data_IF_608405528492
#
_entry.id   IF_608405528492
#
_cell.length_a   1.000
_cell.length_b   1.000
_cell.length_c   1.000
_cell.angle_alpha   90.00
_cell.angle_beta   90.00
_cell.angle_gamma   90.00
#
_symmetry.space_group_name_H-M   'P 1'
#
loop_
_entity.id
_entity.type
_entity.pdbx_description
1 polymer ?
#
# COMPACT_ATOMS: atom_id res chain seq x y z
N UNK A 1 -63.66 13.30 29.85
CA UNK A 1 -63.41 12.37 29.27
C UNK A 1 -62.47 12.80 27.62
N UNK A 2 -63.10 14.19 26.98
CA UNK A 2 -62.62 14.28 25.58
C UNK A 2 -61.31 14.88 25.69
N UNK A 3 -60.81 15.68 27.17
CA UNK A 3 -59.55 16.17 27.64
C UNK A 3 -58.35 15.67 27.29
N UNK A 4 -58.57 14.50 28.81
CA UNK A 4 -58.11 12.99 28.51
C UNK A 4 -57.30 12.40 27.18
N UNK A 5 -58.00 12.10 26.46
CA UNK A 5 -58.13 11.57 25.26
C UNK A 5 -56.81 12.52 24.14
N UNK A 6 -57.11 14.03 24.35
CA UNK A 6 -56.37 14.82 23.60
C UNK A 6 -54.44 14.31 24.01
N UNK A 7 -54.04 14.13 25.40
CA UNK A 7 -52.75 14.32 25.93
C UNK A 7 -52.16 13.02 25.79
N UNK A 8 -53.29 12.02 25.71
CA UNK A 8 -52.80 10.58 25.16
C UNK A 8 -52.35 10.76 23.74
N UNK A 9 -52.95 10.84 23.03
CA UNK A 9 -52.66 11.51 21.69
C UNK A 9 -51.43 12.38 21.01
N UNK A 10 -51.20 13.19 22.02
CA UNK A 10 -50.12 14.48 21.91
C UNK A 10 -48.64 13.53 22.59
N UNK A 11 -48.60 12.48 23.56
CA UNK A 11 -47.60 11.92 24.42
C UNK A 11 -47.48 10.70 22.78
N UNK A 12 -47.77 10.17 22.47
CA UNK A 12 -48.02 9.03 21.41
C UNK A 12 -47.20 9.81 20.52
N UNK A 13 -48.22 10.58 19.67
CA UNK A 13 -47.02 11.67 18.79
C UNK A 13 -45.54 12.10 19.00
N UNK A 14 -45.03 12.32 20.23
CA UNK A 14 -44.01 12.62 20.62
C UNK A 14 -42.81 11.65 20.63
N UNK A 15 -43.74 10.64 21.08
CA UNK A 15 -42.80 9.31 21.45
C UNK A 15 -42.09 8.69 19.77
N UNK A 16 -43.29 8.34 19.00
CA UNK A 16 -42.52 8.48 17.65
C UNK A 16 -41.62 9.10 17.04
N UNK A 17 -41.24 10.60 17.32
CA UNK A 17 -40.27 11.64 16.58
C UNK A 17 -38.71 11.28 17.40
N UNK A 18 -38.51 9.90 18.30
CA UNK A 18 -37.50 10.05 19.02
C UNK A 18 -37.42 8.62 19.00
N UNK A 19 -37.91 7.92 18.34
CA UNK A 19 -36.98 6.41 17.67
C UNK A 19 -35.62 7.06 16.71
N UNK A 20 -34.05 6.41 17.84
CA UNK A 20 -33.02 7.07 17.06
C UNK A 20 -33.19 6.30 16.17
N UNK A 21 -32.95 6.48 15.11
CA UNK A 21 -32.35 6.00 13.68
C UNK A 21 -31.05 5.36 14.32
N UNK A 22 -31.36 4.04 14.82
CA UNK A 22 -30.14 3.27 14.73
C UNK A 22 -29.88 2.74 13.20
N UNK A 23 -29.05 3.52 12.78
CA UNK A 23 -28.05 3.41 11.18
C UNK A 23 -27.39 2.44 11.28
N UNK A 24 -27.94 0.85 11.63
CA UNK A 24 -26.96 -0.73 11.56
C UNK A 24 -26.14 -0.28 10.56
N UNK A 25 -25.09 -0.29 11.16
CA UNK A 25 -23.73 -0.13 10.13
C UNK A 25 -23.87 -1.37 9.41
N UNK A 26 -24.12 -1.80 8.38
CA UNK A 26 -24.47 -2.79 7.75
C UNK A 26 -22.63 -2.87 7.34
N UNK A 27 -22.51 -4.26 8.35
CA UNK A 27 -20.43 -4.26 8.59
C UNK A 27 -20.42 -5.10 7.22
N UNK A 28 -19.34 -4.39 6.30
CA UNK A 28 -19.25 -5.23 4.91
C UNK A 28 -19.12 -6.68 5.08
N UNK A 29 -19.23 -7.51 4.44
CA UNK A 29 -19.35 -9.31 4.58
C UNK A 29 -17.80 -9.18 3.97
N UNK A 30 -17.31 -8.70 3.19
CA UNK A 30 -15.50 -8.43 3.40
C UNK A 30 -14.86 -7.98 4.53
N UNK A 31 -15.18 -6.95 4.94
CA UNK A 31 -14.48 -6.55 6.17
C UNK A 31 -14.85 -7.54 7.59
N UNK A 32 -16.15 -7.72 7.64
CA UNK A 32 -16.53 -9.54 8.39
C UNK A 32 -15.34 -10.33 8.64
N UNK A 33 -15.03 -10.92 7.02
CA UNK A 33 -14.44 -11.92 6.82
C UNK A 33 -12.77 -11.96 6.82
N UNK A 34 -12.07 -10.49 6.65
CA UNK A 34 -11.19 -9.64 6.78
C UNK A 34 -10.59 -9.83 8.22
N UNK A 35 -11.73 -9.14 8.91
CA UNK A 35 -11.45 -8.84 10.41
C UNK A 35 -11.64 -10.49 11.06
N UNK A 36 -12.21 -11.56 11.05
CA UNK A 36 -12.01 -12.98 11.41
C UNK A 36 -10.46 -13.49 11.34
N UNK A 37 -10.03 -13.41 9.66
CA UNK A 37 -8.61 -13.26 9.51
C UNK A 37 -7.78 -12.82 9.95
N UNK A 38 -7.67 -11.87 10.30
CA UNK A 38 -6.71 -10.90 10.81
C UNK A 38 -6.68 -11.12 12.58
N UNK A 39 -8.03 -11.11 12.87
CA UNK A 39 -8.32 -11.96 14.41
C UNK A 39 -7.38 -13.42 14.50
N UNK A 40 -7.34 -13.93 13.57
CA UNK A 40 -6.44 -15.78 13.61
C UNK A 40 -5.71 -15.41 13.09
N UNK A 41 -4.49 -14.28 12.54
CA UNK A 41 -3.69 -13.93 12.90
C UNK A 41 -2.73 -13.93 14.45
N UNK A 42 -3.70 -12.80 15.12
CA UNK A 42 -3.15 -12.58 16.51
C UNK A 42 -3.35 -13.43 17.27
N UNK A 43 -4.48 -14.50 17.50
CA UNK A 43 -4.27 -15.35 18.41
C UNK A 43 -3.31 -16.79 17.85
N UNK A 44 -2.95 -17.17 16.75
CA UNK A 44 -1.99 -17.92 16.00
C UNK A 44 -0.91 -17.77 17.27
N UNK A 45 -0.45 -18.88 17.74
CA UNK A 45 0.70 -19.14 18.67
C UNK A 45 2.21 -19.12 18.25
N UNK A 46 2.24 -19.08 17.05
CA UNK A 46 3.58 -19.01 16.50
C UNK A 46 3.47 -17.96 16.17
N UNK A 47 2.65 -16.73 15.65
CA UNK A 47 2.73 -15.54 15.49
C UNK A 47 3.56 -14.47 16.74
N UNK A 48 2.51 -14.83 18.07
CA UNK A 48 2.49 -14.46 19.57
C UNK A 48 3.87 -14.72 19.32
N UNK A 49 4.76 -15.60 19.70
CA UNK A 49 6.28 -16.25 19.90
C UNK A 49 6.87 -15.24 18.90
N UNK A 50 6.99 -14.56 17.99
CA UNK A 50 7.95 -13.87 17.03
C UNK A 50 8.46 -13.09 18.03
N UNK A 51 9.70 -12.42 18.01
CA UNK A 51 9.94 -11.61 19.01
C UNK A 51 10.33 -9.85 18.47
N UNK A 52 10.98 -10.32 17.34
CA UNK A 52 11.21 -9.16 16.46
C UNK A 52 9.89 -9.30 15.33
N UNK A 53 9.65 -7.27 14.83
CA UNK A 53 9.12 -7.19 14.00
C UNK A 53 9.59 -8.09 12.71
N UNK A 54 10.57 -8.48 12.53
CA UNK A 54 11.20 -8.67 11.14
C UNK A 54 10.65 -10.31 11.13
N UNK A 55 10.75 -10.90 12.31
CA UNK A 55 10.37 -12.26 12.39
C UNK A 55 8.67 -12.12 12.08
N UNK A 56 8.15 -11.27 12.83
CA UNK A 56 6.38 -11.18 12.42
C UNK A 56 6.12 -10.91 11.10
N UNK A 57 6.96 -10.01 10.50
CA UNK A 57 6.97 -9.85 8.99
C UNK A 57 6.95 -11.57 8.14
N UNK A 58 8.41 -11.86 8.29
CA UNK A 58 8.48 -12.66 7.76
C UNK A 58 7.20 -14.03 7.84
N UNK A 59 6.57 -14.32 8.86
CA UNK A 59 5.72 -15.29 8.93
C UNK A 59 4.61 -14.82 8.61
N UNK A 60 3.87 -13.22 8.45
CA UNK A 60 2.84 -13.22 8.22
C UNK A 60 2.66 -13.13 6.77
N UNK A 61 4.39 -12.32 5.79
CA UNK A 61 4.01 -12.08 4.45
C UNK A 61 4.17 -14.03 3.49
N UNK A 62 4.77 -14.56 4.97
CA UNK A 62 5.09 -16.13 4.53
C UNK A 62 3.60 -17.08 4.18
N UNK A 63 2.47 -16.32 5.76
CA UNK A 63 1.19 -17.29 5.78
C UNK A 63 0.50 -16.59 4.52
N UNK A 64 0.54 -15.62 4.05
CA UNK A 64 -0.12 -15.18 3.03
C UNK A 64 0.47 -15.30 1.51
N UNK A 65 1.27 -16.16 1.11
CA UNK A 65 1.58 -16.61 -0.31
C UNK A 65 0.66 -17.29 -1.00
N UNK A 66 0.30 -17.08 -2.01
CA UNK A 66 -0.94 -17.99 -3.07
C UNK A 66 -1.67 -17.25 -3.26
N UNK A 67 -2.00 -15.99 -2.46
CA UNK A 67 -2.97 -15.12 -3.01
C UNK A 67 -2.64 -14.25 -3.97
N UNK A 68 -4.35 -14.15 -4.67
CA UNK A 68 -4.04 -13.84 -5.91
C UNK A 68 -4.04 -12.23 -6.25
N UNK A 69 -3.43 -11.95 -7.24
CA UNK A 69 -3.03 -11.03 -7.88
C UNK A 69 -4.02 -9.73 -8.57
N UNK A 70 -4.22 -9.16 -7.57
CA UNK A 70 -5.60 -7.89 -8.08
C UNK A 70 -4.64 -6.12 -8.12
N UNK A 71 -4.91 -5.81 -9.15
CA UNK A 71 -4.09 -4.46 -9.42
C UNK A 71 -5.09 -3.65 -9.06
N UNK A 72 -4.78 -2.52 -8.17
CA UNK A 72 -5.82 -1.63 -7.06
C UNK A 72 -6.73 -1.99 -6.28
N UNK A 73 -6.43 -3.12 -5.63
CA UNK A 73 -7.48 -3.74 -4.65
C UNK A 73 -8.21 -3.20 -3.82
N UNK A 74 -7.49 -2.46 -3.10
CA UNK A 74 -7.73 -1.30 -2.10
C UNK A 74 -8.16 0.35 -1.97
N UNK A 75 -9.03 0.77 -1.42
CA UNK A 75 -9.59 2.16 -1.48
C UNK A 75 -8.98 3.02 -0.31
N UNK A 76 -10.22 4.06 -0.15
CA UNK A 76 -10.52 4.91 0.53
C UNK A 76 -11.75 4.49 1.78
N UNK A 77 -12.31 3.21 1.79
CA UNK A 77 -13.30 2.55 2.53
C UNK A 77 -14.76 3.47 2.33
N UNK A 78 -15.99 2.63 2.54
CA UNK A 78 -17.01 2.55 1.77
C UNK A 78 -17.47 3.85 1.66
N UNK A 79 -17.81 4.93 2.74
CA UNK A 79 -17.57 6.69 2.83
C UNK A 79 -17.02 7.36 1.69
N UNK A 80 -16.25 7.01 0.97
CA UNK A 80 -15.11 7.88 0.22
C UNK A 80 -15.76 8.25 -1.03
N UNK A 81 -15.05 9.97 -1.21
CA UNK A 81 -15.85 10.42 -2.17
C UNK A 81 -15.03 9.92 -4.02
N UNK A 82 -13.97 9.29 -3.61
CA UNK A 82 -13.59 9.09 -5.16
C UNK A 82 -13.66 7.27 -5.29
N UNK A 83 -12.99 6.96 -4.25
CA UNK A 83 -13.18 5.14 -4.38
C UNK A 83 -13.08 4.61 -3.21
N UNK A 84 -14.48 3.89 -3.07
CA UNK A 84 -15.12 2.76 -2.25
C UNK A 84 -14.69 1.38 -2.20
N UNK A 85 -13.59 1.37 -2.91
CA UNK A 85 -12.83 -0.30 -2.30
C UNK A 85 -12.29 0.08 -0.78
N UNK A 86 -12.19 -1.22 -0.23
CA UNK A 86 -12.13 -1.18 1.03
C UNK A 86 -10.64 -0.48 1.67
N UNK A 87 -10.39 -0.58 2.50
CA UNK A 87 -8.97 0.35 3.34
C UNK A 87 -8.06 -0.85 4.03
N UNK A 88 -8.73 -2.38 3.77
CA UNK A 88 -7.49 -3.31 3.80
C UNK A 88 -8.52 -4.78 3.46
N UNK A 89 -7.96 -5.27 3.23
CA UNK A 89 -8.07 -6.95 2.75
C UNK A 89 -6.92 -7.97 2.84
N UNK A 90 -6.94 -9.10 3.06
CA UNK A 90 -6.29 -10.48 3.31
C UNK A 90 -6.53 -11.34 1.92
N UNK A 91 -7.23 -11.02 0.98
CA UNK A 91 -8.15 -12.29 0.14
C UNK A 91 -7.25 -11.90 -1.29
N UNK A 92 -6.59 -10.94 -1.67
CA UNK A 92 -5.76 -10.87 -2.33
C UNK A 92 -5.09 -9.52 -2.46
N UNK A 93 -4.02 -8.69 -3.42
CA UNK A 93 -2.69 -8.21 -3.40
C UNK A 93 -2.38 -7.60 -4.89
N UNK A 94 -1.99 -5.88 -4.31
CA UNK A 94 -0.98 -5.93 -5.63
C UNK A 94 0.02 -5.90 -5.01
N UNK A 95 1.29 -5.24 -5.81
CA UNK A 95 2.29 -5.88 -5.11
C UNK A 95 3.02 -4.26 -3.60
N UNK A 96 2.08 -3.02 -3.94
CA UNK A 96 2.45 -1.80 -3.09
C UNK A 96 1.00 -2.75 -1.06
N UNK A 97 0.12 -2.93 -1.50
CA UNK A 97 -0.98 -3.25 -0.86
C UNK A 97 0.02 -4.15 -0.26
N UNK A 98 0.05 -5.24 -0.84
CA UNK A 98 1.05 -6.68 -0.13
C UNK A 98 2.05 -6.30 0.93
N UNK A 99 3.02 -5.08 0.55
CA UNK A 99 3.96 -4.39 1.01
C UNK A 99 3.22 -3.64 2.53
N UNK A 100 2.23 -3.08 2.05
CA UNK A 100 1.26 -2.06 3.41
C UNK A 100 0.67 -2.93 4.67
N UNK A 101 -0.10 -4.02 3.53
CA UNK A 101 -0.63 -5.08 4.78
C UNK A 101 -0.01 -5.58 5.73
N UNK A 102 1.08 -6.58 5.07
CA UNK A 102 1.84 -7.05 6.18
C UNK A 102 2.63 -6.94 6.62
N UNK A 103 3.44 -5.69 6.48
CA UNK A 103 3.35 -4.32 7.56
C UNK A 103 2.39 -4.13 8.61
N UNK A 104 1.60 -4.00 8.28
CA UNK A 104 0.34 -3.25 9.20
C UNK A 104 0.33 -4.16 10.55
N UNK A 105 -0.21 -5.58 10.06
CA UNK A 105 -0.40 -6.68 10.31
C UNK A 105 1.52 -7.09 11.56
N UNK A 106 2.04 -6.71 10.74
CA UNK A 106 3.55 -7.18 11.91
C UNK A 106 3.52 -5.96 13.01
N UNK A 107 3.52 -4.86 12.75
CA UNK A 107 3.24 -3.81 13.67
C UNK A 107 2.26 -3.79 14.72
N UNK A 108 1.43 -4.71 14.75
CA UNK A 108 0.05 -4.99 15.33
C UNK A 108 -0.09 -6.00 16.30
N UNK A 109 -0.86 -6.20 17.22
CA UNK A 109 -1.20 -7.14 18.15
C UNK A 109 -2.75 -7.49 18.18
N UNK A 110 -3.43 -6.97 17.76
CA UNK A 110 -5.13 -6.87 17.30
C UNK A 110 -5.35 -6.54 16.34
N UNK A 111 -6.99 -6.43 16.03
CA UNK A 111 -7.33 -5.94 15.12
C UNK A 111 -7.39 -4.63 14.87
N UNK A 112 -8.07 -3.43 16.15
CA UNK A 112 -8.04 -2.26 16.13
C UNK A 112 -6.55 -1.59 15.86
N UNK A 113 -5.51 -2.27 16.18
CA UNK A 113 -4.29 -1.68 15.98
C UNK A 113 -3.39 -1.77 14.76
N UNK A 114 -4.24 -2.90 14.29
CA UNK A 114 -3.61 -2.90 12.30
C UNK A 114 -4.47 -2.00 11.57
N UNK A 115 -5.79 -1.63 12.32
CA UNK A 115 -6.68 -0.78 11.40
C UNK A 115 -5.89 0.73 11.10
N UNK A 116 -5.42 0.73 12.44
CA UNK A 116 -4.53 2.13 13.08
C UNK A 116 -3.54 2.03 11.94
N UNK A 117 -2.29 1.55 11.92
CA UNK A 117 -0.98 0.90 10.96
C UNK A 117 -1.77 0.78 9.38
N UNK A 118 -2.64 0.60 9.30
CA UNK A 118 -3.18 0.75 7.57
C UNK A 118 -3.08 2.15 7.11
N UNK A 119 -3.88 3.05 8.49
CA UNK A 119 -3.97 4.32 7.66
C UNK A 119 -2.63 5.35 7.82
N UNK A 120 -1.98 4.54 9.04
CA UNK A 120 -0.63 5.36 9.11
C UNK A 120 0.67 4.77 8.09
N UNK A 121 0.35 3.62 7.13
CA UNK A 121 1.11 3.48 5.98
C UNK A 121 0.55 3.88 4.95
N UNK A 122 -0.43 3.89 4.55
CA UNK A 122 -1.64 4.23 3.35
C UNK A 122 -1.30 5.58 3.45
N UNK A 123 -1.37 6.61 3.93
CA UNK A 123 -1.38 8.37 3.92
C UNK A 123 -0.47 8.76 5.08
N UNK A 124 -0.14 9.92 4.07
CA UNK A 124 0.60 10.67 4.67
C UNK A 124 0.26 11.58 6.09
N UNK A 125 -1.66 11.90 5.56
CA UNK A 125 -1.90 12.91 7.45
C UNK A 125 -3.08 12.10 7.48
N UNK A 126 -3.75 12.05 8.24
CA UNK A 126 -5.60 12.27 8.22
C UNK A 126 -6.31 13.42 8.15
N UNK A 127 -7.09 13.08 7.52
CA UNK A 127 -8.26 12.21 7.34
C UNK A 127 -8.04 11.67 6.04
N UNK A 128 -8.38 9.76 5.73
CA UNK A 128 -7.79 9.10 4.74
C UNK A 128 -8.71 9.48 3.24
N UNK A 129 -7.93 10.64 2.98
CA UNK A 129 -8.82 10.75 1.91
C UNK A 129 -7.83 11.25 0.38
N UNK A 130 -8.54 10.55 -0.77
CA UNK A 130 -7.45 10.25 -1.54
C UNK A 130 -6.91 11.40 -1.97
N UNK A 131 -6.33 12.26 -1.69
CA UNK A 131 -5.45 13.36 -1.88
C UNK A 131 -4.15 12.84 -0.80
N UNK A 132 -4.24 12.58 0.32
CA UNK A 132 -3.82 12.20 1.27
C UNK A 132 -3.20 10.94 1.12
N UNK A 133 -3.24 9.65 0.49
CA UNK A 133 -2.92 8.49 0.09
C UNK A 133 -1.26 9.18 -0.22
N UNK A 134 -0.54 7.86 -0.30
CA UNK A 134 1.04 7.43 -0.31
C UNK A 134 0.92 6.89 -1.75
N UNK A 135 1.04 7.73 -2.93
CA UNK A 135 0.66 7.26 -4.26
C UNK A 135 2.05 6.80 -4.64
N UNK A 136 2.93 8.16 -4.53
CA UNK A 136 4.64 8.05 -5.46
C UNK A 136 5.17 7.08 -4.41
N UNK A 137 5.65 6.02 -4.89
CA UNK A 137 6.93 5.52 -3.65
C UNK A 137 7.91 6.33 -3.65
N UNK A 138 8.40 7.69 -4.72
CA UNK A 138 9.75 8.01 -4.78
C UNK A 138 9.39 9.13 -4.00
N UNK A 139 8.46 9.67 -3.58
CA UNK A 139 8.20 11.40 -2.71
C UNK A 139 7.11 11.32 -1.72
N UNK A 140 6.08 9.57 -1.62
CA UNK A 140 5.03 9.92 -0.69
C UNK A 140 5.25 8.61 0.33
N UNK A 141 5.50 7.38 -0.31
CA UNK A 141 5.80 6.23 0.49
C UNK A 141 6.80 6.15 1.23
N UNK A 142 7.69 6.30 0.77
CA UNK A 142 9.54 5.78 1.26
C UNK A 142 9.15 7.02 2.05
N UNK A 143 9.29 8.29 1.50
CA UNK A 143 9.27 9.67 2.91
C UNK A 143 8.38 9.37 4.47
N UNK A 144 7.20 9.27 3.63
CA UNK A 144 5.93 9.07 4.85
C UNK A 144 6.17 8.12 5.67
N UNK A 145 6.59 7.11 5.29
CA UNK A 145 6.96 5.38 5.77
C UNK A 145 8.45 5.83 6.82
N UNK A 146 9.48 6.38 6.18
CA UNK A 146 11.18 6.46 6.91
C UNK A 146 10.56 7.84 8.23
N UNK A 147 10.07 8.61 7.60
CA UNK A 147 9.30 9.74 8.63
C UNK A 147 8.65 9.56 9.95
N UNK A 148 8.06 8.08 9.82
CA UNK A 148 7.10 7.73 10.50
C UNK A 148 7.93 6.28 11.57
N UNK A 149 8.66 6.38 11.21
CA UNK A 149 10.05 4.86 11.74
C UNK A 149 9.57 3.80 10.95
N UNK A 150 8.84 3.42 10.01
CA UNK A 150 8.31 2.36 9.38
C UNK A 150 9.77 1.68 8.85
N UNK A 151 10.62 2.34 8.00
CA UNK A 151 11.63 2.13 6.96
C UNK A 151 12.95 2.74 7.09
N UNK A 152 13.93 2.74 6.34
CA UNK A 152 14.82 3.38 6.38
C UNK A 152 16.06 2.86 5.26
N UNK A 153 16.18 3.92 4.58
CA UNK A 153 16.90 3.67 3.11
C UNK A 153 18.31 3.04 3.63
N UNK A 154 18.45 1.80 2.99
CA UNK A 154 19.88 1.45 3.46
C UNK A 154 20.60 0.63 1.85
N UNK A 155 20.48 1.42 1.01
CA UNK A 155 20.75 1.37 -0.47
C UNK A 155 22.14 1.96 -0.30
N UNK A 156 22.58 3.06 0.59
CA UNK A 156 23.73 3.42 0.56
C UNK A 156 25.38 3.19 1.68
N UNK A 157 24.48 2.28 2.14
CA UNK A 157 25.18 1.10 3.16
C UNK A 157 25.68 -0.53 2.42
N UNK A 158 24.99 -0.63 1.34
CA UNK A 158 25.49 -1.49 0.46
C UNK A 158 26.61 -1.34 -0.29
N UNK A 159 28.01 -2.12 -0.16
CA UNK A 159 29.37 -1.99 -0.35
C UNK A 159 30.13 -3.20 -0.76
N UNK A 160 31.40 -2.38 -1.67
CA UNK A 160 31.58 -3.17 -2.62
C UNK A 160 33.11 -4.08 -2.09
N UNK A 161 34.31 -4.97 -2.26
CA UNK A 161 34.85 -5.73 -1.53
C UNK A 161 36.17 -4.34 -0.87
N UNK A 162 36.01 -3.34 -1.61
CA UNK A 162 37.39 -2.30 -0.89
C UNK A 162 36.40 -1.66 0.32
N UNK A 163 35.07 -1.82 0.62
CA UNK A 163 34.31 -1.18 1.63
C UNK A 163 33.27 0.55 0.97
N UNK A 164 33.86 0.41 -0.39
CA UNK A 164 32.90 1.66 -1.16
C UNK A 164 31.54 1.01 -1.41
N UNK A 165 30.78 2.25 -1.13
CA UNK A 165 29.09 2.79 -1.72
C UNK A 165 29.26 2.02 -3.25
N UNK A 166 28.31 1.51 -3.68
CA UNK A 166 27.93 0.72 -4.73
C UNK A 166 26.73 1.81 -5.68
N UNK A 167 26.16 2.51 -4.83
CA UNK A 167 24.84 3.02 -5.68
C UNK A 167 24.94 4.33 -6.36
N UNK A 168 23.75 4.09 -7.37
CA UNK A 168 23.43 5.39 -8.27
C UNK A 168 22.68 6.08 -7.69
N UNK A 169 22.32 7.20 -8.28
CA UNK A 169 21.22 8.17 -7.82
C UNK A 169 20.45 7.82 -9.10
N UNK A 170 19.03 7.70 -9.63
CA UNK A 170 17.46 8.25 -10.96
C UNK A 170 17.34 9.12 -10.10
N UNK A 171 16.74 10.03 -11.08
CA UNK A 171 16.26 11.40 -11.02
C UNK A 171 14.86 10.86 -11.41
N UNK A 172 13.60 11.51 -10.92
CA UNK A 172 12.64 11.83 -11.79
C UNK A 172 11.79 12.73 -11.28
N UNK A 173 10.92 13.24 -12.57
CA UNK A 173 10.15 14.55 -12.05
C UNK A 173 8.20 14.11 -11.73
N UNK A 174 7.84 14.08 -10.40
CA UNK A 174 6.55 13.66 -10.46
C UNK A 174 5.96 14.94 -10.12
N UNK A 175 4.98 15.18 -11.53
CA UNK A 175 3.60 15.89 -12.02
C UNK A 175 2.64 15.40 -11.44
N UNK A 176 2.49 15.89 -10.36
CA UNK A 176 1.04 15.56 -8.86
C UNK A 176 -0.57 15.91 -10.09
N UNK A 177 -0.27 16.99 -10.60
CA UNK A 177 -1.73 17.95 -11.29
C UNK A 177 -1.45 17.16 -12.71
N UNK A 178 -0.71 16.73 -13.47
CA UNK A 178 -0.67 16.22 -14.29
C UNK A 178 -1.37 14.79 -14.30
N UNK A 179 -0.64 13.96 -13.69
CA UNK A 179 -1.44 12.48 -12.54
C UNK A 179 -2.80 13.01 -12.75
N UNK A 180 -3.92 13.82 -11.70
CA UNK A 180 -4.82 14.03 -11.38
C UNK A 180 -5.37 14.72 -12.37
N UNK A 181 -5.37 15.25 -13.21
CA UNK A 181 -5.62 15.57 -14.38
C UNK A 181 -5.92 14.67 -15.61
N UNK A 182 -5.00 13.52 -15.24
CA UNK A 182 -5.13 11.97 -16.12
C UNK A 182 -6.41 11.32 -15.58
N UNK A 183 -6.78 11.34 -14.45
CA UNK A 183 -8.12 10.41 -13.78
C UNK A 183 -8.94 10.45 -14.74
N UNK A 184 -9.85 9.61 -14.84
CA UNK A 184 -11.19 9.04 -15.33
C UNK A 184 -12.22 8.99 -14.51
N UNK A 185 -13.42 9.06 -14.70
CA UNK A 185 -14.85 8.42 -14.06
C UNK A 185 -14.41 7.06 -14.04
N UNK A 186 -13.84 6.49 -14.57
CA UNK A 186 -13.15 4.90 -14.27
C UNK A 186 -12.61 4.55 -13.12
N UNK A 187 -11.96 5.83 -12.46
CA UNK A 187 -11.06 5.25 -11.47
C UNK A 187 -11.65 6.41 -10.36
N UNK A 188 -12.68 6.53 -10.67
CA UNK A 188 -13.85 7.19 -9.27
C UNK A 188 -14.61 5.57 -9.03
N UNK A 189 -14.10 4.32 -8.08
CA UNK A 189 -14.64 3.77 -7.81
C UNK A 189 -16.10 3.60 -6.67
N UNK A 190 -17.29 2.95 -7.10
CA UNK A 190 -18.18 3.14 -6.12
C UNK A 190 -18.96 1.85 -6.58
N UNK A 191 -19.15 1.51 -5.15
CA UNK A 191 -19.70 0.62 -5.12
C UNK A 191 -21.38 0.14 -5.33
N UNK A 192 -22.19 1.77 -5.88
CA UNK A 192 -23.07 1.40 -6.69
C UNK A 192 -22.73 1.75 -7.85
N UNK A 193 -23.16 1.07 -9.01
CA UNK A 193 -22.86 1.23 -10.50
C UNK A 193 -23.65 2.53 -11.21
N UNK A 194 -24.83 2.50 -10.38
CA UNK A 194 -25.87 3.66 -10.69
C UNK A 194 -25.27 5.43 -10.74
N UNK A 195 -23.79 5.45 -9.93
CA UNK A 195 -23.50 6.59 -10.08
C UNK A 195 -22.57 7.37 -10.92
N UNK A 196 -23.25 7.32 -12.39
CA UNK A 196 -22.34 7.71 -13.20
C UNK A 196 -22.02 9.48 -13.47
N UNK A 197 -22.88 10.36 -12.65
CA UNK A 197 -22.80 11.61 -12.73
C UNK A 197 -22.17 12.06 -11.53
N UNK A 198 -22.08 11.06 -10.29
CA UNK A 198 -21.58 11.74 -9.35
C UNK A 198 -20.24 11.15 -9.29
N UNK A 199 -19.70 10.26 -10.41
CA UNK A 199 -18.24 10.21 -10.40
C UNK A 199 -17.53 11.44 -11.49
N UNK A 200 -18.48 10.98 -12.30
CA UNK A 200 -18.00 12.51 -13.02
C UNK A 200 -17.78 13.77 -11.86
N UNK A 201 -18.67 14.43 -11.67
CA UNK A 201 -18.35 15.13 -11.07
C UNK A 201 -17.54 15.43 -9.66
N UNK A 202 -16.86 13.96 -8.94
CA UNK A 202 -16.07 13.93 -7.78
C UNK A 202 -14.55 13.72 -8.56
N UNK A 203 -14.47 13.18 -10.23
CA UNK A 203 -12.89 13.45 -10.96
C UNK A 203 -12.79 14.57 -11.17
N UNK A 204 -13.88 15.33 -11.56
CA UNK A 204 -14.00 17.30 -11.97
C UNK A 204 -13.49 17.91 -10.66
N UNK A 205 -13.94 17.36 -9.64
CA UNK A 205 -13.61 18.43 -8.35
C UNK A 205 -12.34 17.86 -7.53
N UNK A 206 -11.76 16.56 -8.10
CA UNK A 206 -10.57 16.64 -7.56
C UNK A 206 -9.71 17.07 -8.25
N UNK A 207 -9.81 16.96 -9.80
CA UNK A 207 -8.94 17.89 -10.58
C UNK A 207 -8.66 19.35 -10.76
N UNK A 208 -9.70 19.66 -10.49
CA UNK A 208 -9.87 21.26 -10.18
C UNK A 208 -9.23 21.62 -8.77
N UNK A 209 -9.42 20.90 -7.97
CA UNK A 209 -8.39 21.21 -6.23
C UNK A 209 -7.26 20.90 -6.81
N UNK A 210 -6.59 19.32 -7.59
CA UNK A 210 -5.64 19.49 -7.77
C UNK A 210 -4.81 19.90 -8.72
N UNK A 211 -5.40 21.27 -9.31
CA UNK A 211 -4.89 21.83 -10.41
C UNK A 211 -3.43 22.26 -10.34
N UNK A 212 -3.23 23.38 -8.72
CA UNK A 212 -2.21 23.71 -8.87
C UNK A 212 -1.31 23.73 -7.95
N UNK A 213 -1.38 22.38 -7.73
CA UNK A 213 -0.51 20.94 -7.04
C UNK A 213 1.44 21.42 -7.44
N UNK A 214 1.84 21.30 -6.77
CA UNK A 214 3.08 21.62 -7.17
C UNK A 214 3.63 20.10 -7.74
N UNK A 215 4.67 19.71 -9.03
CA UNK A 215 5.25 18.50 -8.66
C UNK A 215 6.64 18.57 -8.27
N UNK A 216 7.00 17.88 -8.07
CA UNK A 216 8.84 17.61 -7.32
C UNK A 216 9.59 16.72 -8.13
N UNK A 217 11.03 16.91 -7.82
CA UNK A 217 11.99 16.15 -8.68
C UNK A 217 12.37 15.21 -7.15
N UNK A 218 12.07 14.08 -7.53
CA UNK A 218 12.47 12.50 -6.79
C UNK A 218 14.01 12.20 -6.94
N UNK A 219 14.68 11.87 -6.05
CA UNK A 219 15.73 10.90 -5.98
C UNK A 219 15.80 9.84 -5.35
N UNK A 220 15.76 8.76 -6.09
CA UNK A 220 16.12 7.67 -5.53
C UNK A 220 17.35 6.67 -5.66
N UNK A 221 18.08 6.48 -4.48
CA UNK A 221 19.52 5.44 -4.39
C UNK A 221 18.68 4.73 -5.24
N UNK A 222 20.01 3.60 -6.13
CA UNK A 222 19.81 2.11 -6.23
C UNK A 222 20.87 1.63 -6.61
N UNK A 223 20.64 0.04 -5.73
CA UNK A 223 22.32 -0.62 -6.36
C UNK A 223 22.12 -1.26 -8.10
N UNK A 224 23.02 -0.79 -8.97
CA UNK A 224 23.38 -1.23 -9.76
C UNK A 224 23.02 -2.49 -10.68
N UNK A 225 22.13 -3.16 -11.68
CA UNK A 225 22.66 -4.30 -11.89
C UNK A 225 23.70 -4.95 -11.49
N UNK A 226 24.85 -4.10 -12.40
CA UNK A 226 25.88 -4.92 -12.79
C UNK A 226 27.15 -4.88 -11.72
N UNK A 227 26.42 -4.07 -10.59
CA UNK A 227 27.59 -4.39 -9.08
C UNK A 227 26.68 -5.28 -8.10
N UNK A 228 25.52 -5.84 -8.90
CA UNK A 228 24.64 -7.04 -7.89
C UNK A 228 25.25 -8.57 -7.97
N UNK A 229 25.88 -8.95 -6.93
CA UNK A 229 26.33 -10.32 -6.86
C UNK A 229 26.43 -11.05 -5.87
N UNK A 230 26.61 -12.47 -5.18
CA UNK A 230 26.67 -12.80 -3.96
C UNK A 230 26.99 -12.22 -3.07
N UNK A 231 28.31 -11.33 -3.05
CA UNK A 231 28.96 -10.83 -1.74
C UNK A 231 28.09 -9.46 -1.65
N UNK A 232 27.67 -8.80 -2.47
CA UNK A 232 26.80 -7.49 -2.61
C UNK A 232 25.10 -7.66 -1.73
N UNK A 233 24.35 -9.06 -2.28
CA UNK A 233 23.53 -9.64 -1.96
C UNK A 233 23.21 -9.88 -0.19
N UNK A 234 24.15 -10.48 -0.04
CA UNK A 234 24.81 -11.04 1.42
C UNK A 234 24.46 -9.75 2.81
N UNK A 235 24.87 -8.53 1.99
CA UNK A 235 24.86 -7.32 2.79
C UNK A 235 23.18 -7.10 3.26
N UNK A 236 21.87 -7.74 2.39
CA UNK A 236 21.00 -7.59 2.51
C UNK A 236 19.95 -8.04 3.42
N UNK A 237 19.14 -7.11 4.96
CA UNK A 237 18.94 -7.78 5.96
C UNK A 237 17.22 -8.70 5.83
N UNK A 238 17.19 -9.61 6.36
CA UNK A 238 15.91 -10.23 6.09
C UNK A 238 14.86 -8.77 6.36
N UNK A 239 13.64 -8.92 5.99
CA UNK A 239 12.57 -7.70 5.74
C UNK A 239 13.03 -6.44 5.00
N UNK A 240 13.80 -6.83 4.41
CA UNK A 240 14.33 -5.25 3.69
C UNK A 240 13.28 -5.61 2.62
N UNK A 241 12.27 -3.99 2.51
CA UNK A 241 11.61 -3.85 1.16
C UNK A 241 12.62 -3.52 -0.21
N UNK A 242 12.18 -4.34 -0.91
CA UNK A 242 13.21 -4.48 -2.23
C UNK A 242 12.27 -3.11 -3.34
N UNK A 243 12.87 -2.74 -3.85
CA UNK A 243 11.85 -1.77 -5.15
C UNK A 243 12.82 -2.01 -5.86
N UNK A 244 12.20 -1.96 -7.31
CA UNK A 244 12.44 -2.30 -8.53
C UNK A 244 12.48 -0.66 -9.60
N UNK A 245 13.98 -0.39 -9.77
CA UNK A 245 14.53 0.90 -10.00
C UNK A 245 14.55 1.31 -11.76
N UNK A 246 13.62 1.74 -12.36
CA UNK A 246 13.62 2.34 -13.58
C UNK A 246 14.17 3.74 -14.01
N UNK A 247 14.94 3.79 -15.02
CA UNK A 247 15.85 5.01 -15.27
C UNK A 247 14.88 5.31 -16.83
N UNK A 248 14.49 6.61 -17.07
CA UNK A 248 14.13 7.19 -18.40
C UNK A 248 12.68 6.10 -18.31
N UNK A 249 11.97 6.12 -17.35
CA UNK A 249 10.87 5.19 -17.38
C UNK A 249 9.59 6.42 -17.90
N UNK A 250 9.14 6.54 -19.44
CA UNK A 250 8.28 7.61 -19.54
C UNK A 250 6.86 7.60 -20.04
N UNK A 251 5.95 7.26 -18.13
CA UNK A 251 4.89 7.13 -17.72
C UNK A 251 3.98 8.10 -18.51
N UNK A 252 4.78 9.65 -18.51
CA UNK A 252 3.45 10.46 -18.85
C UNK A 252 2.10 10.62 -19.35
N UNK A 253 2.53 9.96 -20.63
CA UNK A 253 1.38 9.55 -21.80
C UNK A 253 0.22 8.50 -21.31
N UNK A 254 0.38 8.24 -20.40
CA UNK A 254 -0.51 6.80 -19.77
C UNK A 254 -0.79 7.40 -18.51
N UNK A 255 0.16 8.18 -17.37
CA UNK A 255 -0.02 7.70 -15.95
C UNK A 255 -0.08 9.81 -15.58
N UNK A 256 -0.37 9.99 -16.26
CA UNK A 256 0.39 12.01 -16.34
C UNK A 256 2.04 12.52 -15.44
N UNK A 257 2.22 11.32 -15.21
CA UNK A 257 3.66 11.89 -14.65
C UNK A 257 4.92 10.56 -14.76
N UNK A 258 5.90 11.20 -14.91
CA UNK A 258 6.78 9.91 -15.01
C UNK A 258 7.09 9.26 -13.61
N UNK A 259 7.98 8.19 -13.66
CA UNK A 259 7.91 7.49 -12.61
C UNK A 259 9.48 6.63 -12.60
N UNK A 260 9.94 6.39 -10.88
CA UNK A 260 11.63 5.94 -11.01
C UNK A 260 11.63 4.57 -10.46
N UNK A 261 10.42 4.01 -9.77
CA UNK A 261 9.52 3.11 -9.48
C UNK A 261 8.67 2.04 -9.51
N UNK A 262 8.88 0.95 -9.83
CA UNK A 262 7.84 0.15 -10.79
C UNK A 262 7.35 -1.17 -9.96
N UNK A 263 8.02 -1.43 -8.77
CA UNK A 263 7.58 -2.60 -8.20
C UNK A 263 8.23 -2.84 -6.84
N UNK A 264 7.15 -3.99 -5.98
CA UNK A 264 8.57 -4.07 -4.48
C UNK A 264 7.98 -5.45 -4.12
N UNK A 265 8.38 -5.09 -2.83
CA UNK A 265 8.22 -6.44 -2.23
C UNK A 265 9.16 -6.90 -1.17
N UNK A 266 9.18 -8.26 -0.46
CA UNK A 266 10.59 -8.61 0.71
C UNK A 266 11.46 -9.17 0.49
N UNK A 267 12.57 -9.06 0.89
CA UNK A 267 13.86 -10.06 0.59
C UNK A 267 13.75 -10.76 1.98
N UNK A 268 13.76 -11.81 2.03
CA UNK A 268 14.24 -12.89 2.62
C UNK A 268 14.99 -14.20 2.50
N UNK A 269 16.30 -14.08 3.24
CA UNK A 269 17.09 -15.25 3.41
C UNK A 269 16.54 -16.84 3.87
N UNK A 270 16.18 -17.97 2.81
CA UNK A 270 16.00 -19.12 3.03
C UNK A 270 17.21 -20.22 2.83
N UNK A 271 18.20 -20.89 3.42
CA UNK A 271 19.09 -21.61 3.56
C UNK A 271 19.83 -21.46 1.93
N UNK A 272 20.42 -20.14 2.73
CA UNK A 272 21.73 -19.44 1.83
C UNK A 272 21.05 -18.78 0.75
N UNK A 273 20.03 -18.84 0.31
CA UNK A 273 19.09 -18.18 -1.14
C UNK A 273 18.27 -16.50 -0.55
N UNK A 274 18.69 -15.57 -1.09
CA UNK A 274 18.06 -14.45 -0.96
C UNK A 274 16.69 -14.49 -2.40
N UNK A 275 15.38 -14.67 -1.33
CA UNK A 275 14.43 -14.58 -2.24
C UNK A 275 13.83 -13.65 -2.23
N UNK A 276 13.13 -12.90 -2.91
CA UNK A 276 11.82 -11.83 -3.42
C UNK A 276 10.78 -12.22 -3.19
N UNK A 277 10.08 -11.97 -2.38
CA UNK A 277 8.48 -12.25 -1.47
C UNK A 277 7.64 -11.41 -2.36
N UNK A 278 7.16 -11.35 -3.11
CA UNK A 278 6.12 -10.25 -3.97
C UNK A 278 5.04 -11.06 -4.58
N UNK A 279 3.99 -9.81 -4.38
CA UNK A 279 2.49 -10.15 -5.20
C UNK A 279 2.85 -9.64 -6.81
N UNK A 280 2.60 -11.10 -7.39
CA UNK A 280 2.81 -11.01 -8.77
C UNK A 280 1.90 -10.85 -10.14
N UNK A 281 2.48 -10.10 -10.75
CA UNK A 281 1.40 -10.06 -12.32
C UNK A 281 1.56 -10.86 -12.87
N UNK A 282 2.74 -11.42 -13.04
CA UNK A 282 3.02 -12.57 -13.96
C UNK A 282 2.83 -14.16 -13.67
N UNK A 283 2.68 -14.41 -12.52
CA UNK A 283 2.47 -15.46 -11.76
C UNK A 283 0.78 -15.28 -11.06
N UNK A 284 0.32 -14.19 -11.20
CA UNK A 284 -0.55 -13.99 -11.07
C UNK A 284 -1.26 -14.35 -9.34
N UNK A 285 -0.13 -14.18 -9.20
CA UNK A 285 -0.42 -14.49 -6.79
C UNK A 285 1.27 -13.90 -6.62
N UNK A 286 0.68 -13.88 -5.23
CA UNK A 286 1.83 -13.67 -3.86
C UNK A 286 3.05 -15.27 -4.47
N UNK A 287 3.98 -15.22 -4.20
CA UNK A 287 5.17 -15.85 -4.76
C UNK A 287 6.72 -15.69 -4.33
N UNK A 288 7.08 -16.15 -3.67
CA UNK A 288 8.71 -16.25 -3.44
C UNK A 288 9.63 -16.93 -5.08
N UNK A 289 10.36 -15.90 -5.01
CA UNK A 289 11.45 -16.10 -6.28
C UNK A 289 12.79 -15.67 -5.50
N UNK A 290 13.66 -16.52 -6.94
CA UNK A 290 14.90 -15.46 -6.15
C UNK A 290 15.30 -14.59 -6.81
N UNK A 291 15.93 -13.87 -5.96
CA UNK A 291 16.03 -12.50 -6.17
C UNK A 291 16.77 -11.90 -6.81
N UNK A 292 17.81 -12.66 -7.21
CA UNK A 292 18.88 -12.21 -8.13
C UNK A 292 18.79 -12.84 -9.84
N UNK A 293 17.89 -14.35 -9.58
CA UNK A 293 17.03 -14.28 -11.04
C UNK A 293 16.37 -13.49 -11.40
N UNK A 294 15.13 -13.07 -10.50
CA UNK A 294 14.33 -11.98 -10.82
C UNK A 294 14.91 -10.88 -11.77
N UNK A 295 15.82 -10.16 -10.68
CA UNK A 295 16.39 -9.08 -10.76
C UNK A 295 17.09 -9.42 -12.40
N UNK A 296 18.07 -10.70 -13.07
CA UNK A 296 18.42 -10.86 -14.27
C UNK A 296 17.58 -10.85 -14.76
N UNK A 297 16.44 -11.41 -14.61
CA UNK A 297 15.07 -11.45 -15.63
C UNK A 297 14.72 -10.01 -16.19
N UNK A 298 14.45 -9.25 -15.20
CA UNK A 298 14.29 -7.90 -15.36
C UNK A 298 15.31 -6.73 -15.98
N UNK A 299 16.50 -7.07 -15.79
CA UNK A 299 17.27 -6.43 -16.61
C UNK A 299 17.66 -6.96 -18.35
N UNK A 300 17.19 -8.45 -18.52
CA UNK A 300 16.84 -8.73 -19.76
C UNK A 300 16.04 -8.28 -20.59
N UNK A 301 14.76 -8.44 -20.30
CA UNK A 301 13.21 -7.60 -20.44
C UNK A 301 13.21 -6.22 -20.98
N UNK A 302 13.82 -5.37 -19.89
CA UNK A 302 13.52 -3.88 -19.86
C UNK A 302 14.53 -3.32 -19.77
N UNK A 303 14.36 -2.77 -20.74
CA UNK A 303 15.59 -1.71 -21.55
C UNK A 303 15.37 -0.26 -20.25
N UNK A 304 14.74 -0.31 -19.30
CA UNK A 304 14.13 0.84 -18.33
C UNK A 304 14.95 0.47 -16.98
N UNK A 305 14.89 -0.85 -16.75
CA UNK A 305 15.52 -1.27 -15.23
C UNK A 305 16.99 -0.88 -15.20
N UNK A 306 17.57 -0.34 -13.95
CA UNK A 306 18.33 -0.38 -13.85
C UNK A 306 19.03 -0.55 -12.73
N UNK A 307 17.90 -1.26 -11.28
CA UNK A 307 18.85 -1.57 -10.48
C UNK A 307 17.32 -1.72 -9.78
N UNK A 308 18.48 -1.70 -8.23
CA UNK A 308 17.30 -2.52 -7.15
C UNK A 308 17.36 -0.77 -5.68
N UNK A 309 16.19 -0.64 -5.16
CA UNK A 309 16.06 -0.21 -3.87
C UNK A 309 15.65 -0.63 -2.53
N UNK A 310 17.00 -0.23 -1.74
CA UNK A 310 16.13 -0.49 -0.18
C UNK A 310 15.96 -0.34 0.71
N UNK A 311 15.00 -0.34 1.29
CA UNK A 311 14.28 0.10 2.45
C UNK A 311 13.99 -1.02 3.81
N UNK A 312 14.88 -0.89 4.81
CA UNK A 312 14.55 -1.77 5.83
C UNK A 312 14.30 -1.43 6.97
N UNK A 313 13.34 -2.49 6.77
CA UNK A 313 12.13 -2.32 7.85
C UNK A 313 12.41 -2.27 9.54
N UNK A 314 12.02 -1.34 10.20
CA UNK A 314 12.40 -0.42 11.45
C UNK A 314 12.36 -1.92 12.43
N UNK A 315 13.24 -2.80 13.14
CA UNK A 315 12.41 -3.60 14.46
C UNK A 315 12.22 -3.18 15.53
#
# INVERSE_FOLDING_TARGET
>A
MRWLMRIIYTLLYIYILFTPVVYANIEDPLDKKTMQEINRVYQDTEFRQKQSRVEKLEWVSQKFLGRPYVLNNLGDGFNASIDQYPLYRLDEFDCETYVEMMLALAYSNNFEEFKKQVLNIRYQHLPEVFLNRNVFPEVDWNRSNEKKGYIKDITAYIVDRKGQPIYQVSSVYIDRAGWLKKLTPYDCRKRNQNQKMDKLNNIHAIQKEGKNLKGELAETKYLPVNELNEMTLSQIPNGTIVEMVRRNWHTQSSMGTDLNISHMGFAFWKKGTLYFREASSIFHQTVDVKLMDYIKQQNKYSRTFVGIHLEQVIA
#
